data_IF_258674880824
#
_entry.id   IF_258674880824
#
_cell.length_a   1.000
_cell.length_b   1.000
_cell.length_c   1.000
_cell.angle_alpha   90.00
_cell.angle_beta   90.00
_cell.angle_gamma   90.00
#
_symmetry.space_group_name_H-M   'P 1'
#
loop_
_entity.id
_entity.type
_entity.pdbx_description
1 polymer ?
#
# COMPACT_ATOMS: atom_id res chain seq x y z
N UNK A 1 7.34 39.56 -42.83
CA UNK A 1 7.31 38.20 -42.07
C UNK A 1 6.02 37.14 -41.91
N UNK A 2 6.28 35.99 -42.78
CA UNK A 2 4.95 35.25 -42.72
C UNK A 2 4.60 34.88 -41.54
N UNK A 3 3.62 35.28 -41.12
CA UNK A 3 3.28 34.50 -39.91
C UNK A 3 2.75 33.33 -39.59
N UNK A 4 2.33 33.11 -41.40
CA UNK A 4 1.47 31.61 -41.30
C UNK A 4 2.24 30.16 -41.07
N UNK A 5 3.68 30.29 -40.48
CA UNK A 5 3.78 28.82 -40.21
C UNK A 5 4.04 28.80 -39.11
N UNK A 6 4.00 30.07 -38.45
CA UNK A 6 4.02 30.28 -36.85
C UNK A 6 2.87 30.36 -36.51
N UNK A 7 1.67 30.40 -37.01
CA UNK A 7 0.02 30.28 -36.56
C UNK A 7 0.12 29.17 -35.60
N UNK A 8 0.26 27.51 -35.70
CA UNK A 8 0.01 26.28 -35.06
C UNK A 8 0.94 26.46 -33.56
N UNK A 9 1.66 27.01 -33.32
CA UNK A 9 2.68 27.27 -32.72
C UNK A 9 2.15 28.27 -31.56
N UNK A 10 1.43 29.05 -32.29
CA UNK A 10 0.80 30.53 -31.03
C UNK A 10 -0.69 29.75 -31.00
N UNK A 11 -1.15 29.26 -31.36
CA UNK A 11 -2.34 28.45 -31.64
C UNK A 11 -2.21 28.09 -29.85
N UNK A 12 -1.48 26.77 -29.90
CA UNK A 12 -1.20 25.74 -28.86
C UNK A 12 -0.63 26.57 -27.92
N UNK A 13 0.22 27.43 -27.84
CA UNK A 13 1.02 28.15 -26.88
C UNK A 13 -0.49 29.00 -25.62
N UNK A 14 -1.26 29.56 -26.98
CA UNK A 14 -2.49 30.31 -25.87
C UNK A 14 -3.35 28.60 -25.43
N UNK A 15 -3.53 27.81 -26.14
CA UNK A 15 -4.53 26.69 -25.63
C UNK A 15 -3.50 25.82 -23.96
N UNK A 16 -2.06 26.17 -24.37
CA UNK A 16 -1.24 25.73 -23.25
C UNK A 16 -1.85 26.92 -22.17
N UNK A 17 -1.72 27.82 -22.30
CA UNK A 17 -1.43 29.19 -21.24
C UNK A 17 -2.91 29.13 -20.34
N UNK A 18 -4.40 28.91 -21.63
CA UNK A 18 -5.87 28.64 -20.98
C UNK A 18 -5.78 27.43 -20.03
N UNK A 19 -4.96 26.67 -20.30
CA UNK A 19 -5.09 25.10 -19.70
C UNK A 19 -4.49 25.19 -18.18
N UNK A 20 -3.11 25.90 -18.52
CA UNK A 20 -2.29 26.00 -17.11
C UNK A 20 -3.25 27.13 -15.80
N UNK A 21 -3.49 27.77 -16.53
CA UNK A 21 -4.99 28.97 -15.89
C UNK A 21 -5.83 28.31 -15.53
N UNK A 22 -6.92 27.50 -16.02
CA UNK A 22 -8.05 26.83 -15.67
C UNK A 22 -7.68 26.32 -14.24
N UNK A 23 -8.97 26.64 -13.32
CA UNK A 23 -8.97 25.63 -12.18
C UNK A 23 -8.81 24.18 -12.35
N UNK A 24 -8.06 23.99 -11.14
CA UNK A 24 -8.20 21.74 -11.39
C UNK A 24 -9.97 21.62 -10.98
N UNK A 25 -10.62 22.41 -10.59
CA UNK A 25 -12.13 21.92 -10.50
C UNK A 25 -12.95 21.43 -11.64
N UNK A 26 -12.02 22.17 -12.79
CA UNK A 26 -13.13 21.89 -14.16
C UNK A 26 -12.99 20.45 -14.47
N UNK A 27 -11.79 20.16 -14.07
CA UNK A 27 -11.21 19.00 -14.39
C UNK A 27 -11.81 17.72 -12.94
N UNK A 28 -11.76 17.93 -12.19
CA UNK A 28 -12.03 16.87 -10.81
C UNK A 28 -13.48 15.73 -10.96
N UNK A 29 -14.34 16.55 -11.85
CA UNK A 29 -15.74 15.55 -13.03
C UNK A 29 -15.22 14.40 -13.39
N UNK A 30 -14.08 14.47 -13.83
CA UNK A 30 -13.73 13.06 -14.75
C UNK A 30 -13.51 11.72 -13.84
N UNK A 31 -12.94 12.38 -12.25
CA UNK A 31 -13.03 11.02 -11.64
C UNK A 31 -14.19 10.75 -11.07
N UNK A 32 -15.08 9.65 -11.62
CA UNK A 32 -16.61 9.14 -11.37
C UNK A 32 -15.95 7.52 -10.60
N UNK A 33 -17.17 7.33 -10.50
CA UNK A 33 -17.31 5.69 -9.57
C UNK A 33 -16.92 4.90 -10.87
N UNK A 34 -17.31 4.90 -12.25
CA UNK A 34 -16.57 4.25 -13.52
C UNK A 34 -15.48 4.42 -13.50
N UNK A 35 -14.73 5.70 -12.73
CA UNK A 35 -12.63 5.86 -13.10
C UNK A 35 -12.43 4.89 -11.97
N UNK A 36 -12.92 4.88 -11.22
CA UNK A 36 -12.97 4.14 -9.66
C UNK A 36 -13.20 2.76 -10.24
N UNK A 37 -13.93 1.82 -10.90
CA UNK A 37 -14.23 0.79 -11.04
C UNK A 37 -12.95 -0.51 -12.05
N UNK A 38 -12.87 1.04 -13.15
CA UNK A 38 -11.70 0.42 -14.29
C UNK A 38 -10.27 0.85 -13.64
N UNK A 39 -10.14 1.52 -12.16
CA UNK A 39 -9.01 0.97 -11.39
C UNK A 39 -8.51 0.57 -10.85
N UNK A 40 -9.54 -0.42 -9.73
CA UNK A 40 -9.56 -0.68 -8.68
C UNK A 40 -8.82 -1.79 -8.37
N UNK A 41 -7.39 -2.33 -9.57
CA UNK A 41 -6.86 -3.00 -9.91
C UNK A 41 -5.73 -2.26 -10.47
N UNK A 42 -5.63 -1.41 -10.49
CA UNK A 42 -4.60 -0.24 -11.24
C UNK A 42 -3.58 -0.34 -10.30
N UNK A 43 -1.82 -0.77 -10.72
CA UNK A 43 -0.77 -0.12 -10.30
C UNK A 43 -0.07 1.16 -10.49
N UNK A 44 -0.89 2.23 -11.20
CA UNK A 44 -0.29 2.63 -11.72
C UNK A 44 -0.12 4.16 -10.30
N UNK A 45 0.81 5.29 -11.01
CA UNK A 45 1.05 6.40 -10.25
C UNK A 45 -0.67 7.35 -9.76
N UNK A 46 -1.32 7.64 -10.56
CA UNK A 46 -2.12 8.35 -10.50
C UNK A 46 -3.68 7.44 -9.36
N UNK A 47 -3.30 6.22 -9.26
CA UNK A 47 -3.71 5.51 -8.51
C UNK A 47 -3.52 5.25 -6.78
N UNK A 48 -1.80 4.99 -7.20
CA UNK A 48 -1.01 5.14 -5.71
C UNK A 48 -0.30 6.38 -5.10
N UNK A 49 -0.22 7.66 -6.09
CA UNK A 49 0.20 8.79 -5.55
C UNK A 49 -0.87 10.01 -5.52
N UNK A 50 -2.11 9.50 -6.29
CA UNK A 50 -2.91 10.56 -6.95
C UNK A 50 -4.21 10.87 -5.15
N UNK A 51 -4.57 12.15 -5.46
CA UNK A 51 -5.31 12.32 -3.98
C UNK A 51 -6.61 12.30 -4.75
N UNK A 52 -7.06 12.30 -6.05
CA UNK A 52 -8.83 12.46 -6.69
C UNK A 52 -8.95 11.05 -6.50
N UNK A 53 -8.36 10.16 -7.15
CA UNK A 53 -8.86 8.79 -6.68
C UNK A 53 -9.60 8.31 -5.52
N UNK A 54 -8.14 8.32 -4.96
CA UNK A 54 -7.84 8.25 -3.35
C UNK A 54 -9.43 8.73 -2.53
N UNK A 55 -8.87 10.26 -2.54
CA UNK A 55 -10.68 11.06 -2.53
C UNK A 55 -11.72 10.67 -2.58
N UNK A 56 -12.09 10.07 -3.93
CA UNK A 56 -13.50 9.69 -4.62
C UNK A 56 -13.45 8.24 -4.03
N UNK A 57 -12.70 7.16 -3.61
CA UNK A 57 -12.55 5.74 -3.07
C UNK A 57 -12.77 6.20 -1.69
N UNK A 58 -12.71 6.91 -1.19
CA UNK A 58 -12.60 6.87 0.78
C UNK A 58 -14.05 7.58 0.98
N UNK A 59 -14.74 8.54 0.22
CA UNK A 59 -16.16 8.93 -0.08
C UNK A 59 -17.48 8.15 -0.02
N UNK A 60 -17.12 6.96 -1.02
CA UNK A 60 -17.87 5.97 -0.50
C UNK A 60 -17.60 4.94 0.21
N UNK A 61 -18.84 4.19 0.28
CA UNK A 61 -18.56 2.52 1.01
C UNK A 61 -18.45 1.59 0.21
N UNK A 62 -18.20 1.93 -1.33
CA UNK A 62 -18.84 0.45 -2.47
C UNK A 62 -17.51 -0.09 -2.54
N UNK A 63 -16.37 -0.14 -2.34
CA UNK A 63 -14.73 -1.04 -2.08
C UNK A 63 -14.57 -1.23 -0.97
N UNK A 64 -13.95 -2.15 -0.80
CA UNK A 64 -12.65 -2.52 0.33
C UNK A 64 -11.59 -2.34 -0.29
N UNK A 65 -10.64 -1.23 0.26
CA UNK A 65 -8.87 -1.03 0.31
C UNK A 65 -8.12 -2.03 0.95
N UNK A 66 -7.16 -2.46 -0.01
CA UNK A 66 -6.39 -3.66 0.46
C UNK A 66 -4.71 -3.19 0.14
N UNK A 67 -4.26 -2.42 1.42
CA UNK A 67 -2.67 -2.17 0.96
C UNK A 67 -1.72 -3.36 1.42
N UNK A 68 -0.97 -2.56 0.75
CA UNK A 68 0.01 -3.65 1.07
C UNK A 68 1.46 -2.89 -0.45
N UNK A 69 2.26 -3.99 -1.06
CA UNK A 69 3.44 -3.74 -1.96
C UNK A 69 3.14 -4.51 -3.14
N UNK A 70 4.48 -5.25 -3.81
CA UNK A 70 4.59 -6.03 -4.77
C UNK A 70 3.68 -7.53 -4.94
N UNK A 71 3.46 -7.99 -3.66
CA UNK A 71 2.27 -9.06 -3.78
C UNK A 71 1.00 -9.04 -4.19
N UNK A 72 0.40 -7.44 -4.55
CA UNK A 72 -0.85 -7.02 -4.49
C UNK A 72 -0.72 -7.25 -6.16
N UNK A 73 0.09 -7.01 -6.95
CA UNK A 73 0.72 -7.03 -8.30
C UNK A 73 1.10 -8.37 -9.04
N UNK A 74 1.12 -9.60 -8.05
CA UNK A 74 1.75 -10.70 -8.45
C UNK A 74 0.61 -11.51 -9.27
N UNK A 75 0.36 -12.31 -10.00
CA UNK A 75 -0.33 -12.71 -10.89
C UNK A 75 -0.86 -13.93 -10.54
N UNK A 76 -1.51 -14.05 -9.26
CA UNK A 76 -2.42 -15.29 -9.35
C UNK A 76 -3.86 -15.30 -8.83
N UNK A 77 -4.70 -16.36 -9.53
CA UNK A 77 -6.11 -15.92 -9.78
C UNK A 77 -6.69 -16.10 -8.36
N UNK A 78 -5.79 -16.42 -6.67
CA UNK A 78 -6.57 -16.37 -5.89
C UNK A 78 -6.75 -14.95 -5.37
N UNK A 79 -5.83 -13.83 -6.08
CA UNK A 79 -5.51 -12.60 -5.03
C UNK A 79 -7.03 -12.16 -5.16
N UNK A 80 -7.00 -10.99 -4.03
CA UNK A 80 -8.49 -10.59 -3.44
C UNK A 80 -9.27 -9.86 -4.65
N UNK A 81 -8.20 -8.61 -5.38
CA UNK A 81 -9.00 -8.31 -6.53
C UNK A 81 -9.66 -9.08 -7.71
N UNK A 82 -9.50 -10.36 -7.61
CA UNK A 82 -10.06 -11.04 -8.62
C UNK A 82 -11.48 -12.20 -8.11
N UNK A 83 -10.11 -13.33 -6.58
CA UNK A 83 -10.81 -14.10 -6.15
C UNK A 83 -12.88 -13.63 -5.50
N UNK A 84 -12.17 -12.45 -4.88
CA UNK A 84 -13.62 -11.90 -4.09
C UNK A 84 -14.29 -11.13 -5.20
N UNK A 85 -14.16 -11.02 -6.09
CA UNK A 85 -14.62 -9.87 -7.16
C UNK A 85 -16.09 -10.75 -7.47
N UNK A 86 -17.29 -10.15 -7.10
CA UNK A 86 -18.63 -10.50 -7.23
C UNK A 86 -19.40 -11.49 -6.25
N UNK A 87 -18.32 -11.79 -5.03
CA UNK A 87 -18.67 -12.54 -3.85
C UNK A 87 -19.82 -12.27 -3.19
N UNK A 88 -20.36 -13.13 -2.64
CA UNK A 88 -22.08 -12.68 -2.36
C UNK A 88 -21.62 -12.22 -0.92
N UNK A 89 -22.46 -10.96 -0.49
CA UNK A 89 -21.99 -10.29 0.60
C UNK A 89 -20.71 -9.53 0.89
N UNK A 90 -19.94 -9.49 0.26
CA UNK A 90 -18.53 -8.76 0.12
C UNK A 90 -18.65 -7.81 -1.25
N UNK A 91 -17.28 -6.76 -0.76
CA UNK A 91 -17.14 -5.29 -2.01
C UNK A 91 -16.62 -5.81 -2.71
N UNK A 92 -16.20 -5.72 -4.00
CA UNK A 92 -15.20 -5.93 -4.50
C UNK A 92 -13.76 -5.00 -4.06
N UNK A 93 -12.65 -5.45 -3.99
CA UNK A 93 -11.54 -4.94 -3.53
C UNK A 93 -10.84 -4.09 -4.30
N UNK A 94 -10.10 -2.81 -3.97
CA UNK A 94 -9.41 -2.02 -4.06
C UNK A 94 -7.76 -1.63 -4.00
N UNK A 95 -7.12 -2.26 -4.81
CA UNK A 95 -5.56 -2.74 -4.46
C UNK A 95 -4.65 -1.27 -4.90
N UNK A 96 -3.57 -0.81 -3.66
CA UNK A 96 -3.43 -0.53 -3.36
C UNK A 96 -1.93 -0.25 -2.98
N UNK A 97 -0.88 -1.01 -3.84
CA UNK A 97 0.37 -1.71 -3.36
C UNK A 97 1.34 -1.82 -4.70
N UNK A 98 2.38 -1.46 -4.33
CA UNK A 98 3.74 -1.79 -5.76
C UNK A 98 4.83 -2.17 -4.86
N UNK A 99 5.53 -2.73 -5.64
CA UNK A 99 6.90 -3.28 -4.72
C UNK A 99 8.03 -1.95 -4.26
N UNK A 100 8.27 -2.07 -3.14
CA UNK A 100 8.75 -1.09 -2.55
C UNK A 100 7.84 0.48 -1.88
N UNK A 101 6.20 -0.02 -1.78
CA UNK A 101 5.19 0.70 -0.92
C UNK A 101 5.42 -0.18 0.87
N UNK A 102 6.48 0.33 1.88
CA UNK A 102 6.49 -0.24 2.60
C UNK A 102 5.44 0.68 4.03
N UNK A 103 5.76 0.46 5.13
CA UNK A 103 4.58 1.00 6.25
C UNK A 103 4.62 2.59 6.39
N UNK A 104 5.80 3.35 5.55
CA UNK A 104 6.23 4.78 5.65
C UNK A 104 5.08 5.30 4.34
N UNK A 105 5.22 4.49 3.56
CA UNK A 105 4.38 4.80 2.20
C UNK A 105 3.02 4.59 2.74
N UNK A 106 2.52 3.77 2.68
CA UNK A 106 0.75 3.23 3.56
C UNK A 106 0.54 4.50 4.42
N UNK A 107 1.63 4.53 5.18
CA UNK A 107 1.12 5.74 6.39
C UNK A 107 0.77 7.25 5.70
N UNK A 108 1.65 7.49 4.58
CA UNK A 108 1.56 9.27 4.26
C UNK A 108 0.13 8.92 3.36
N UNK A 109 -0.31 7.63 2.21
CA UNK A 109 -1.03 7.70 1.81
C UNK A 109 -2.62 7.32 2.24
N UNK A 110 -2.67 6.98 3.64
CA UNK A 110 -3.58 7.17 3.84
C UNK A 110 -3.79 8.00 5.13
N UNK A 111 -2.65 8.52 5.84
CA UNK A 111 -2.76 10.10 6.59
C UNK A 111 -3.47 11.08 5.09
N UNK A 112 -2.91 10.99 4.14
CA UNK A 112 -3.33 11.86 3.02
C UNK A 112 -5.40 11.73 2.91
N UNK A 113 -5.64 11.04 3.94
CA UNK A 113 -7.34 10.45 3.79
C UNK A 113 -7.92 10.49 5.21
N UNK A 114 -6.91 10.76 6.23
CA UNK A 114 -7.22 10.91 7.40
C UNK A 114 -8.55 11.34 8.00
N UNK A 115 -9.26 12.91 7.79
CA UNK A 115 -10.67 12.89 8.13
C UNK A 115 -11.85 12.19 7.88
N UNK A 116 -11.29 11.31 6.60
CA UNK A 116 -12.52 10.31 5.71
C UNK A 116 -11.76 8.74 6.40
N UNK A 117 -11.28 8.57 7.02
CA UNK A 117 -11.14 7.21 7.42
C UNK A 117 -12.14 6.86 8.86
N UNK A 118 -12.76 7.44 9.38
CA UNK A 118 -13.27 6.64 10.61
C UNK A 118 -14.17 5.66 9.80
N UNK A 119 -14.71 4.35 10.75
CA UNK A 119 -15.62 3.21 9.88
C UNK A 119 -15.04 2.83 9.05
N UNK A 120 -14.14 3.22 8.28
CA UNK A 120 -13.95 2.74 6.97
C UNK A 120 -12.80 1.39 7.15
N UNK A 121 -13.24 0.23 6.45
CA UNK A 121 -13.10 -1.23 6.99
C UNK A 121 -11.63 -1.45 5.55
N UNK A 122 -10.82 -1.47 6.34
CA UNK A 122 -9.46 -1.86 5.38
C UNK A 122 -8.54 -2.84 5.81
N UNK A 123 -8.00 -3.39 4.94
CA UNK A 123 -6.77 -4.21 4.98
C UNK A 123 -5.12 -4.00 5.03
N UNK A 124 -4.65 -4.30 5.67
CA UNK A 124 -3.10 -3.57 5.21
C UNK A 124 -2.11 -5.01 5.73
N UNK A 125 -1.17 -5.59 4.50
CA UNK A 125 -0.44 -6.38 4.28
C UNK A 125 0.74 -5.98 5.06
N UNK A 126 1.66 -6.55 6.00
CA UNK A 126 2.99 -6.35 6.19
C UNK A 126 3.70 -7.47 6.17
N UNK A 127 4.70 -6.84 5.26
CA UNK A 127 5.76 -8.65 4.90
C UNK A 127 7.13 -7.74 6.05
N UNK A 128 7.12 -8.97 6.35
CA UNK A 128 8.38 -9.22 7.79
C UNK A 128 9.86 -8.89 6.69
N UNK A 129 9.93 -8.42 5.27
CA UNK A 129 10.71 -8.84 4.52
C UNK A 129 11.16 -7.08 4.24
N UNK A 130 10.29 -5.82 4.95
CA UNK A 130 10.58 -4.55 4.43
C UNK A 130 11.42 -3.77 6.24
N UNK A 131 11.49 -5.24 7.00
CA UNK A 131 12.16 -4.83 8.39
C UNK A 131 13.74 -4.97 8.03
N UNK A 132 14.34 -4.44 7.24
CA UNK A 132 15.78 -4.44 6.58
C UNK A 132 16.29 -3.50 7.95
N UNK A 133 17.92 -3.41 7.22
CA UNK A 133 18.85 -2.37 8.07
C UNK A 133 18.93 -1.03 8.12
N UNK A 134 18.18 -0.60 7.09
CA UNK A 134 18.03 0.74 6.52
C UNK A 134 16.41 0.95 6.68
N UNK A 135 15.46 0.09 6.55
CA UNK A 135 13.81 0.58 6.74
C UNK A 135 13.60 0.78 4.95
N UNK A 136 12.69 1.70 4.85
CA UNK A 136 12.45 2.54 3.89
C UNK A 136 13.47 3.33 3.44
N UNK A 137 14.41 2.78 1.46
CA UNK A 137 15.50 3.31 1.12
C UNK A 137 14.77 4.59 0.82
N UNK A 138 15.87 5.71 0.50
CA UNK A 138 16.04 6.83 -0.36
C UNK A 138 15.22 6.40 -1.94
N UNK A 139 15.72 5.45 -2.63
CA UNK A 139 15.42 5.26 -3.64
C UNK A 139 13.64 5.17 -3.87
N UNK A 140 13.16 4.07 -3.05
CA UNK A 140 11.64 3.47 -2.75
C UNK A 140 10.92 4.81 -1.92
N UNK A 141 11.93 5.64 -1.30
CA UNK A 141 10.81 6.88 -1.21
C UNK A 141 10.78 8.08 -2.61
N UNK A 142 12.06 8.31 -2.99
CA UNK A 142 11.96 9.01 -4.36
C UNK A 142 10.55 7.84 -5.34
N UNK A 143 10.69 6.93 -5.19
CA UNK A 143 10.11 6.70 -6.20
C UNK A 143 8.90 6.19 -6.37
N UNK A 144 8.21 6.24 -4.50
CA UNK A 144 6.76 6.88 -4.27
C UNK A 144 6.33 7.65 -3.67
N UNK A 145 7.12 8.28 -2.63
CA UNK A 145 6.31 9.58 -2.14
C UNK A 145 5.66 10.40 -2.87
N UNK A 146 4.42 10.90 -2.28
CA UNK A 146 3.98 11.94 -3.45
C UNK A 146 3.64 13.23 -2.66
N UNK A 147 4.14 14.21 -3.23
CA UNK A 147 4.24 15.53 -2.76
C UNK A 147 3.14 16.13 -2.86
N UNK A 148 2.17 15.62 -3.10
CA UNK A 148 0.38 15.99 -3.08
C UNK A 148 -0.08 14.89 -2.13
N UNK A 149 0.16 13.78 -1.95
CA UNK A 149 -0.08 13.40 -0.16
C UNK A 149 0.34 14.20 0.78
N UNK A 150 1.72 14.24 1.21
CA UNK A 150 1.99 14.78 2.30
C UNK A 150 1.94 16.64 1.77
N UNK A 151 1.30 17.12 1.43
CA UNK A 151 0.51 18.22 0.98
C UNK A 151 -0.62 18.00 1.92
N UNK A 152 -1.60 16.91 1.10
CA UNK A 152 -2.79 16.68 1.27
C UNK A 152 -3.25 16.29 3.17
N UNK A 153 -1.70 15.48 3.82
CA UNK A 153 -1.18 14.88 4.89
C UNK A 153 -1.45 15.89 5.90
N UNK A 154 -0.92 17.03 5.90
CA UNK A 154 -0.61 18.31 6.67
C UNK A 154 -1.72 18.65 6.76
N UNK A 155 -2.57 18.63 5.66
CA UNK A 155 -4.53 19.68 5.56
C UNK A 155 -5.34 18.98 6.35
N UNK A 156 -5.25 17.87 6.44
CA UNK A 156 -6.07 17.05 7.30
C UNK A 156 -6.23 17.44 8.89
N UNK A 157 -7.94 18.09 9.07
CA UNK A 157 -8.34 18.79 9.95
C UNK A 157 -8.60 18.50 11.27
N UNK A 158 -8.96 17.20 11.36
CA UNK A 158 -9.03 16.50 12.49
C UNK A 158 -8.09 15.85 12.83
N UNK A 159 -7.00 15.52 12.38
CA UNK A 159 -5.62 14.91 12.42
C UNK A 159 -4.38 15.56 13.63
N UNK A 160 -4.78 14.81 14.71
CA UNK A 160 -3.77 15.41 16.00
C UNK A 160 -2.13 15.99 15.12
N UNK A 161 -1.84 17.28 16.16
CA UNK A 161 -0.65 17.90 15.40
C UNK A 161 0.85 17.32 15.72
N UNK A 162 -0.21 16.32 17.01
CA UNK A 162 1.48 15.13 17.67
C UNK A 162 2.17 14.49 16.42
N UNK A 163 0.64 13.70 15.76
CA UNK A 163 0.95 13.06 14.62
C UNK A 163 1.34 13.71 13.51
N UNK A 164 0.81 14.94 13.33
CA UNK A 164 1.82 16.05 12.30
C UNK A 164 3.29 16.16 12.46
N UNK A 165 3.34 16.13 13.41
CA UNK A 165 5.31 16.41 14.03
C UNK A 165 5.88 15.06 13.79
N UNK A 166 4.89 14.06 13.80
CA UNK A 166 5.80 12.79 13.45
C UNK A 166 5.94 12.87 12.40
N UNK A 167 4.94 12.26 11.64
CA UNK A 167 5.56 12.81 10.03
C UNK A 167 6.32 13.75 9.61
N UNK A 168 6.30 14.73 10.31
CA UNK A 168 7.37 16.15 9.41
C UNK A 168 8.45 15.68 10.35
N UNK A 169 8.92 14.95 11.49
CA UNK A 169 10.22 14.72 11.73
C UNK A 169 10.65 13.41 10.74
N UNK A 170 9.83 12.14 10.92
CA UNK A 170 10.20 11.03 9.95
C UNK A 170 10.51 11.46 8.38
N UNK A 171 9.81 12.29 7.78
CA UNK A 171 10.12 13.07 6.18
C UNK A 171 11.33 13.32 6.30
N UNK A 172 11.74 14.72 7.26
CA UNK A 172 13.02 15.05 7.02
C UNK A 172 14.23 14.19 7.17
N UNK A 173 14.14 13.33 7.13
CA UNK A 173 15.20 12.33 7.28
C UNK A 173 15.67 12.00 5.91
N UNK A 174 15.19 12.01 5.13
CA UNK A 174 14.90 11.75 3.79
C UNK A 174 15.75 13.03 2.80
N UNK A 175 16.78 12.15 1.86
CA UNK A 175 17.64 12.98 1.05
C UNK A 175 17.08 14.07 0.40
N UNK A 176 15.94 13.63 -0.24
CA UNK A 176 14.97 14.59 -1.50
C UNK A 176 13.61 14.89 -1.09
N UNK A 177 13.17 14.72 0.81
CA UNK A 177 12.19 15.09 1.00
C UNK A 177 11.85 17.10 0.62
N UNK A 178 11.10 17.89 -0.17
CA UNK A 178 10.66 18.85 -0.72
C UNK A 178 10.41 19.49 0.76
N UNK A 179 10.40 20.89 0.44
CA UNK A 179 10.53 21.88 1.56
C UNK A 179 10.71 21.47 2.89
N UNK A 180 11.73 21.32 3.14
CA UNK A 180 12.43 21.19 4.24
C UNK A 180 12.04 22.31 5.53
N UNK A 181 12.29 23.04 4.94
CA UNK A 181 11.71 24.29 6.12
C UNK A 181 9.80 24.24 6.33
N UNK A 182 9.12 23.41 5.80
CA UNK A 182 8.24 23.73 6.59
C UNK A 182 8.13 22.21 7.10
N UNK A 183 8.68 21.47 6.84
CA UNK A 183 8.77 20.21 7.53
C UNK A 183 9.84 20.25 8.70
N UNK A 184 10.77 21.62 8.91
CA UNK A 184 11.49 21.51 10.25
C UNK A 184 10.20 22.60 11.25
N UNK A 185 9.75 23.52 10.57
CA UNK A 185 8.73 24.24 11.24
C UNK A 185 8.19 23.50 12.30
N UNK A 186 7.15 22.94 11.29
CA UNK A 186 6.55 21.66 11.71
C UNK A 186 7.16 21.01 12.71
N UNK A 187 7.94 20.42 12.89
CA UNK A 187 8.97 19.26 13.90
C UNK A 187 9.03 20.13 14.92
N UNK A 188 9.18 21.48 15.00
CA UNK A 188 9.52 22.13 16.41
C UNK A 188 8.26 22.69 16.80
N UNK A 189 7.41 23.34 15.98
CA UNK A 189 5.94 23.92 16.29
C UNK A 189 4.85 23.20 15.71
N UNK A 190 4.50 22.09 16.11
CA UNK A 190 3.26 21.30 15.91
C UNK A 190 1.78 21.89 15.54
N UNK A 191 1.61 23.07 15.98
CA UNK A 191 0.40 23.69 16.91
C UNK A 191 0.70 24.71 14.88
N UNK A 192 1.45 25.14 14.89
CA UNK A 192 1.53 26.26 13.35
C UNK A 192 1.89 25.66 11.91
N UNK A 193 0.46 24.81 11.64
CA UNK A 193 0.85 24.18 10.83
C UNK A 193 0.19 24.86 9.29
N UNK A 194 0.25 26.48 9.50
CA UNK A 194 -0.36 27.73 8.64
C UNK A 194 0.74 27.05 7.32
N UNK A 195 0.41 26.86 6.24
CA UNK A 195 1.15 27.00 5.38
C UNK A 195 0.81 25.75 3.90
N UNK A 196 1.67 25.70 3.05
CA UNK A 196 1.51 24.55 2.23
C UNK A 196 2.61 24.22 1.91
N UNK A 197 3.41 22.76 1.55
CA UNK A 197 4.03 21.97 1.66
C UNK A 197 4.57 21.71 0.05
N UNK A 198 3.74 21.73 0.01
CA UNK A 198 4.15 22.51 -2.07
C UNK A 198 2.88 23.98 -2.28
N UNK A 199 3.27 24.39 -3.53
CA UNK A 199 2.94 25.97 -3.88
C UNK A 199 1.24 25.56 -4.19
N UNK A 200 0.33 26.30 -3.86
CA UNK A 200 -1.26 26.14 -4.53
C UNK A 200 -1.17 25.92 -5.78
N UNK A 201 -0.32 26.69 -6.67
CA UNK A 201 -0.25 26.67 -8.34
C UNK A 201 -0.21 25.19 -8.52
N UNK A 202 1.45 24.44 -8.00
CA UNK A 202 1.70 23.33 -8.21
C UNK A 202 0.56 22.37 -7.86
N UNK A 203 0.28 22.45 -6.86
CA UNK A 203 -1.29 21.14 -6.24
C UNK A 203 -2.24 21.18 -7.77
N UNK A 204 -2.90 22.40 -8.05
CA UNK A 204 -3.75 22.84 -9.42
C UNK A 204 -3.14 22.23 -10.06
N UNK A 205 -2.18 21.87 -10.47
CA UNK A 205 -1.60 21.66 -12.15
C UNK A 205 -1.28 20.21 -11.89
N UNK A 206 -0.59 19.37 -10.55
CA UNK A 206 -0.87 18.48 -10.20
C UNK A 206 -2.45 17.38 -10.62
N UNK A 207 -3.22 17.81 -10.07
CA UNK A 207 -4.71 17.50 -9.78
C UNK A 207 -5.38 17.58 -11.22
N UNK A 208 -5.16 18.90 -12.35
CA UNK A 208 -5.44 18.27 -14.01
C UNK A 208 -4.79 17.23 -13.85
N UNK A 209 -3.68 17.25 -14.25
CA UNK A 209 -2.57 16.16 -15.29
C UNK A 209 -3.50 14.73 -14.19
N UNK A 210 -3.59 14.58 -13.03
CA UNK A 210 -4.19 13.34 -12.87
C UNK A 210 -5.78 13.17 -13.11
N UNK A 211 -6.05 13.87 -12.92
CA UNK A 211 -7.57 13.68 -13.59
C UNK A 211 -7.64 13.51 -14.80
N UNK A 212 -7.23 13.94 -15.93
CA UNK A 212 -7.03 14.05 -16.88
C UNK A 212 -6.39 12.18 -17.32
N UNK A 213 -5.39 12.19 -17.08
CA UNK A 213 -5.02 10.94 -16.99
C UNK A 213 -5.44 9.28 -16.36
N UNK A 214 -6.35 9.96 -15.23
CA UNK A 214 -7.34 9.09 -14.80
C UNK A 214 -8.86 8.71 -16.00
N UNK A 215 -9.03 9.81 -16.69
CA UNK A 215 -10.19 9.71 -17.20
C UNK A 215 -9.65 8.91 -18.50
N UNK A 216 -8.47 9.00 -19.53
CA UNK A 216 -7.86 8.19 -20.23
C UNK A 216 -7.81 6.95 -20.24
N UNK A 217 -7.24 6.57 -18.48
CA UNK A 217 -6.93 5.38 -18.60
C UNK A 217 -5.54 4.74 -19.37
N UNK A 218 -4.53 5.32 -19.48
CA UNK A 218 -3.39 4.66 -20.25
C UNK A 218 -2.68 3.24 -19.59
N UNK A 219 -2.77 3.03 -18.55
CA UNK A 219 -1.89 1.65 -18.18
C UNK A 219 -2.81 0.64 -17.91
N UNK A 220 -2.39 -0.34 -18.47
CA UNK A 220 -3.60 -1.84 -17.66
C UNK A 220 -2.96 -1.97 -16.80
N UNK A 221 -3.99 -2.67 -15.40
CA UNK A 221 -3.19 -3.60 -14.52
C UNK A 221 -2.46 -4.47 -15.07
N UNK A 222 -1.28 -5.42 -14.01
CA UNK A 222 -0.75 -6.14 -14.65
C UNK A 222 -1.42 -7.60 -13.96
N UNK A 223 -2.83 -7.46 -13.34
CA UNK A 223 -3.90 -8.55 -13.40
C UNK A 223 -4.94 -8.79 -14.78
N UNK A 224 -5.40 -7.76 -15.46
CA UNK A 224 -6.11 -7.49 -16.41
C UNK A 224 -6.30 -9.29 -17.41
N UNK A 225 -5.06 -9.85 -17.34
CA UNK A 225 -5.35 -10.80 -18.21
C UNK A 225 -5.35 -12.12 -17.04
N UNK A 226 -5.74 -12.02 -15.87
CA UNK A 226 -5.52 -13.16 -14.76
C UNK A 226 -7.11 -13.47 -14.56
N UNK A 227 -7.77 -14.51 -15.27
CA UNK A 227 -9.39 -15.10 -15.06
C UNK A 227 -9.22 -15.97 -13.35
N UNK A 228 -10.70 -15.60 -12.86
CA UNK A 228 -10.58 -16.73 -11.96
C UNK A 228 -10.63 -18.09 -12.13
N UNK A 229 -9.93 -18.60 -11.53
CA UNK A 229 -10.51 -20.15 -10.97
C UNK A 229 -11.41 -21.11 -11.00
N UNK A 230 -12.32 -20.22 -9.89
CA UNK A 230 -13.56 -20.60 -9.56
C UNK A 230 -14.84 -19.79 -9.46
N UNK A 231 -15.69 -19.78 -9.16
CA UNK A 231 -16.95 -19.18 -9.31
C UNK A 231 -16.91 -18.55 -8.03
N UNK A 232 -17.60 -17.18 -8.17
CA UNK A 232 -17.48 -15.97 -7.06
C UNK A 232 -17.77 -16.58 -5.43
N UNK A 233 -18.70 -17.23 -5.83
CA UNK A 233 -18.79 -18.09 -4.65
C UNK A 233 -18.47 -19.66 -3.90
N UNK A 234 -17.46 -19.66 -4.59
CA UNK A 234 -16.88 -21.28 -4.38
C UNK A 234 -16.20 -21.24 -3.06
N UNK A 235 -16.63 -22.41 -2.25
CA UNK A 235 -16.43 -22.73 -0.69
C UNK A 235 -14.72 -22.53 -0.88
N UNK A 236 -14.44 -22.46 0.63
CA UNK A 236 -13.04 -21.78 1.08
C UNK A 236 -12.16 -23.50 0.72
N UNK A 237 -12.66 -24.82 0.89
CA UNK A 237 -12.19 -25.76 0.69
C UNK A 237 -11.78 -26.00 -0.86
N UNK A 238 -12.87 -25.68 -1.90
CA UNK A 238 -12.55 -25.74 -2.97
C UNK A 238 -11.51 -25.06 -3.49
N UNK A 239 -11.86 -23.74 -3.15
CA UNK A 239 -10.50 -22.66 -3.60
C UNK A 239 -9.48 -22.93 -3.39
N UNK A 240 -9.20 -23.64 -2.07
CA UNK A 240 -7.81 -24.05 -1.46
C UNK A 240 -7.56 -25.74 -1.86
N UNK A 241 -8.41 -26.24 -2.67
CA UNK A 241 -7.97 -27.73 -3.49
C UNK A 241 -7.57 -26.96 -4.57
N UNK A 242 -8.24 -26.03 -5.15
CA UNK A 242 -7.59 -25.90 -6.48
C UNK A 242 -6.19 -25.27 -6.53
N UNK A 243 -5.99 -24.02 -5.70
CA UNK A 243 -4.94 -23.53 -5.08
C UNK A 243 -3.75 -24.43 -4.66
N UNK A 244 -3.97 -25.68 -4.56
CA UNK A 244 -2.70 -26.69 -3.72
C UNK A 244 -2.77 -27.56 -5.06
N UNK A 245 -3.82 -27.71 -6.11
CA UNK A 245 -3.32 -28.03 -7.59
C UNK A 245 -2.78 -27.34 -8.34
N UNK A 246 -2.90 -25.97 -8.54
CA UNK A 246 -2.08 -24.85 -9.36
C UNK A 246 -0.56 -24.67 -8.31
N UNK A 247 -0.57 -24.46 -7.40
CA UNK A 247 0.83 -24.50 -6.80
C UNK A 247 1.70 -25.90 -6.99
N UNK A 248 1.14 -27.23 -7.04
CA UNK A 248 2.11 -28.38 -7.39
C UNK A 248 2.28 -28.40 -8.74
N UNK A 249 1.38 -27.65 -9.44
CA UNK A 249 2.11 -27.61 -11.19
C UNK A 249 2.87 -26.75 -10.99
N UNK A 250 3.23 -26.00 -11.05
CA UNK A 250 4.02 -24.35 -11.16
C UNK A 250 4.88 -24.45 -10.38
N UNK A 251 5.65 -25.70 -9.24
CA UNK A 251 6.16 -25.59 -8.27
C UNK A 251 7.40 -26.72 -7.97
N UNK A 252 7.05 -27.54 -9.23
CA UNK A 252 7.70 -29.05 -8.86
C UNK A 252 9.25 -28.86 -9.08
N UNK A 253 9.81 -28.09 -10.10
CA UNK A 253 11.38 -27.97 -10.17
C UNK A 253 12.12 -27.54 -9.03
N UNK A 254 11.70 -27.13 -7.72
CA UNK A 254 12.97 -27.38 -6.86
C UNK A 254 12.07 -28.03 -5.16
N UNK A 255 12.82 -28.12 -4.40
CA UNK A 255 12.01 -28.48 -3.31
C UNK A 255 11.99 -27.22 -1.95
N UNK A 256 11.87 -26.33 -2.43
CA UNK A 256 11.69 -24.78 -1.57
C UNK A 256 9.82 -24.51 -1.90
N UNK A 257 9.37 -25.33 -2.63
CA UNK A 257 8.05 -25.37 -3.55
C UNK A 257 7.94 -23.33 -4.24
N UNK A 258 9.53 -22.58 -4.67
CA UNK A 258 9.38 -21.50 -5.38
C UNK A 258 8.73 -21.84 -6.36
N UNK A 259 8.08 -21.39 -7.61
CA UNK A 259 7.36 -21.20 -8.70
C UNK A 259 8.51 -21.13 -9.61
N UNK A 260 8.15 -22.40 -10.86
CA UNK A 260 9.33 -22.92 -12.21
C UNK A 260 10.02 -22.03 -12.60
N UNK A 261 8.98 -21.27 -12.82
CA UNK A 261 9.84 -19.45 -13.64
C UNK A 261 10.58 -19.07 -13.01
N UNK A 262 10.39 -18.51 -11.45
CA UNK A 262 11.28 -17.74 -10.91
C UNK A 262 12.17 -18.32 -10.48
N UNK A 263 12.33 -19.64 -10.24
CA UNK A 263 13.28 -21.05 -9.68
C UNK A 263 14.57 -20.93 -11.08
N UNK A 264 14.14 -20.93 -12.17
CA UNK A 264 15.09 -20.71 -13.82
C UNK A 264 15.44 -19.49 -13.60
N UNK A 265 15.04 -18.39 -13.07
CA UNK A 265 15.71 -16.99 -12.69
C UNK A 265 16.77 -16.99 -11.55
N UNK A 266 16.47 -17.55 -10.77
CA UNK A 266 17.81 -17.56 -9.95
C UNK A 266 18.60 -18.79 -10.28
N UNK A 267 18.50 -19.81 -11.52
CA UNK A 267 19.25 -20.52 -11.30
C UNK A 267 20.30 -19.84 -12.81
N UNK A 268 19.44 -18.95 -13.25
CA UNK A 268 20.20 -18.32 -14.08
C UNK A 268 20.75 -16.92 -13.95
N UNK A 269 20.97 -17.03 -12.53
CA UNK A 269 21.55 -15.60 -11.67
C UNK A 269 21.06 -14.11 -12.50
N UNK A 270 19.59 -14.20 -12.55
CA UNK A 270 18.62 -13.06 -13.59
C UNK A 270 17.67 -12.82 -12.22
N UNK A 271 17.95 -13.33 -10.86
CA UNK A 271 17.38 -12.69 -9.57
C UNK A 271 18.75 -12.74 -8.21
N UNK A 272 18.48 -11.65 -7.16
CA UNK A 272 19.35 -12.00 -6.66
C UNK A 272 19.34 -12.53 -5.29
N UNK A 273 19.65 -13.42 -4.65
CA UNK A 273 19.50 -14.37 -3.72
C UNK A 273 19.81 -13.75 -2.38
N UNK A 274 21.04 -12.84 -2.54
CA UNK A 274 21.39 -12.23 -1.14
C UNK A 274 20.46 -11.56 -0.49
N UNK A 275 20.05 -11.61 1.13
CA UNK A 275 19.09 -11.13 1.60
C UNK A 275 19.39 -10.74 2.87
N UNK A 276 20.58 -10.53 3.72
CA UNK A 276 21.26 -10.66 4.73
C UNK A 276 21.36 -8.89 5.66
N UNK A 277 20.35 -8.26 4.66
CA UNK A 277 20.05 -7.09 5.49
C UNK A 277 18.46 -7.49 5.59
N UNK A 278 17.61 -8.29 5.52
CA UNK A 278 16.20 -8.50 6.31
C UNK A 278 16.32 -8.83 7.10
N UNK A 279 14.90 -9.48 7.97
CA UNK A 279 14.79 -9.26 9.13
C UNK A 279 15.63 -9.12 10.57
N UNK A 280 15.91 -7.95 10.58
CA UNK A 280 16.34 -7.02 11.42
C UNK A 280 15.30 -6.27 12.65
N UNK A 281 15.53 -7.40 13.58
CA UNK A 281 14.49 -6.77 14.95
C UNK A 281 15.24 -5.13 15.35
N UNK A 282 15.81 -4.18 15.15
CA UNK A 282 16.31 -3.11 15.27
C UNK A 282 16.06 -2.69 13.97
N UNK A 283 15.03 -2.98 12.78
CA UNK A 283 14.71 -1.94 11.60
C UNK A 283 14.54 -0.47 12.40
N UNK A 284 14.28 0.46 11.36
CA UNK A 284 13.78 1.40 11.27
C UNK A 284 12.47 1.88 11.06
N UNK A 285 12.26 0.48 10.38
CA UNK A 285 10.92 0.15 9.52
C UNK A 285 9.39 0.14 10.62
N UNK A 286 9.87 -0.70 11.90
CA UNK A 286 9.15 -1.03 13.05
C UNK A 286 8.72 0.68 13.28
N UNK A 287 9.20 1.76 13.63
CA UNK A 287 8.60 2.89 13.65
C UNK A 287 7.86 3.36 12.87
N UNK A 288 7.84 3.52 11.45
CA UNK A 288 7.30 3.47 10.41
C UNK A 288 6.04 2.55 10.98
N UNK A 289 5.68 1.75 10.96
CA UNK A 289 4.60 0.28 11.42
C UNK A 289 3.87 1.34 12.56
N UNK A 290 4.24 1.88 13.82
CA UNK A 290 3.92 2.13 14.74
C UNK A 290 3.18 3.30 14.48
N UNK A 291 3.96 4.24 13.24
CA UNK A 291 3.23 5.36 13.12
C UNK A 291 2.16 4.94 12.26
N UNK A 292 1.98 3.74 11.25
CA UNK A 292 0.72 3.69 10.64
C UNK A 292 -0.20 3.46 11.27
N UNK A 293 0.07 2.54 12.28
CA UNK A 293 -0.74 1.76 13.58
C UNK A 293 -1.19 3.03 14.13
N UNK A 294 -0.67 3.70 14.89
CA UNK A 294 -1.26 5.15 15.59
C UNK A 294 -1.99 6.25 14.42
N UNK A 295 -1.63 6.21 13.51
CA UNK A 295 -2.19 6.98 12.27
C UNK A 295 -3.59 6.58 12.11
N UNK A 296 -3.87 5.01 12.18
CA UNK A 296 -5.40 4.64 11.35
C UNK A 296 -5.94 4.28 12.89
N UNK A 297 -5.81 4.27 13.92
CA UNK A 297 -6.24 3.98 15.01
C UNK A 297 -6.88 5.80 15.69
N UNK A 298 -5.99 6.51 15.73
CA UNK A 298 -6.59 7.51 15.94
C UNK A 298 -7.35 8.26 14.76
N UNK A 299 -7.67 8.02 13.40
CA UNK A 299 -7.96 8.27 12.44
C UNK A 299 -9.72 7.42 12.62
N UNK A 300 -9.77 6.64 13.68
CA UNK A 300 -10.81 5.27 13.75
C UNK A 300 -11.56 4.60 12.86
N UNK A 301 -10.23 4.12 12.08
CA UNK A 301 -10.25 3.41 11.00
C UNK A 301 -10.24 1.99 11.46
N UNK A 302 -11.54 1.05 10.93
CA UNK A 302 -11.58 -0.39 11.04
C UNK A 302 -10.75 -1.36 10.42
N UNK A 303 -9.60 -1.71 11.01
CA UNK A 303 -8.27 -2.32 10.33
C UNK A 303 -7.90 -3.91 10.51
N UNK A 304 -7.92 -4.48 9.75
CA UNK A 304 -7.42 -5.72 9.71
C UNK A 304 -6.25 -6.08 9.18
N UNK A 305 -5.00 -5.83 10.15
CA UNK A 305 -3.77 -5.87 9.56
C UNK A 305 -3.24 -7.24 9.61
N UNK A 306 -2.23 -7.59 8.59
CA UNK A 306 -1.81 -8.98 8.22
C UNK A 306 -0.43 -8.87 7.82
N UNK A 307 0.16 -10.08 8.69
CA UNK A 307 1.45 -10.38 8.62
C UNK A 307 1.94 -11.26 8.33
N UNK A 308 2.52 -11.36 6.86
CA UNK A 308 2.85 -12.64 6.06
C UNK A 308 3.64 -13.08 6.26
N UNK A 309 3.68 -14.90 6.18
CA UNK A 309 5.24 -15.59 6.01
C UNK A 309 6.19 -15.39 5.08
N UNK A 310 7.66 -15.70 5.84
CA UNK A 310 8.57 -15.73 4.29
C UNK A 310 8.26 -17.29 3.96
N UNK A 311 9.31 -17.83 2.87
CA UNK A 311 9.58 -18.80 2.61
C UNK A 311 10.64 -19.44 3.18
N UNK A 312 10.06 -20.11 4.79
CA UNK A 312 11.22 -20.57 5.74
C UNK A 312 12.15 -21.67 5.25
N UNK A 313 11.53 -22.60 4.50
CA UNK A 313 12.55 -23.20 3.92
C UNK A 313 14.18 -22.75 2.85
N UNK A 314 13.37 -21.64 2.08
CA UNK A 314 14.41 -21.15 1.33
C UNK A 314 15.23 -19.58 1.93
N UNK A 315 14.43 -19.26 3.02
CA UNK A 315 15.71 -18.85 3.79
C UNK A 315 16.38 -19.02 4.78
N UNK A 316 15.85 -20.42 5.17
CA UNK A 316 16.77 -21.34 5.93
C UNK A 316 18.17 -21.49 5.12
N UNK A 317 18.04 -21.92 3.75
CA UNK A 317 19.02 -22.04 2.42
C UNK A 317 19.60 -21.29 2.26
N UNK A 318 19.58 -19.56 2.86
CA UNK A 318 20.08 -18.74 2.12
C UNK A 318 20.82 -17.84 3.67
N UNK A 319 20.88 -18.55 4.65
CA UNK A 319 21.89 -18.18 5.76
C UNK A 319 20.70 -17.15 6.70
N UNK A 320 19.42 -17.36 6.63
CA UNK A 320 18.37 -16.17 7.89
C UNK A 320 17.43 -17.35 7.84
N UNK A 321 18.40 -18.03 9.23
CA UNK A 321 17.56 -19.09 10.17
C UNK A 321 16.13 -18.50 10.84
N UNK A 322 15.04 -19.48 11.25
CA UNK A 322 14.11 -19.22 11.85
C UNK A 322 14.45 -18.12 13.09
N UNK A 323 15.58 -18.51 13.87
CA UNK A 323 16.04 -17.96 14.92
C UNK A 323 16.04 -16.55 14.73
N UNK A 324 16.36 -16.14 13.54
CA UNK A 324 16.76 -14.73 13.11
C UNK A 324 15.51 -13.90 12.97
N UNK A 325 14.79 -14.99 12.27
CA UNK A 325 13.08 -14.61 11.60
C UNK A 325 12.06 -14.70 12.73
N UNK A 326 12.24 -15.22 13.65
CA UNK A 326 10.93 -15.00 14.48
C UNK A 326 10.73 -13.77 15.76
N UNK A 327 12.07 -13.09 15.69
CA UNK A 327 12.07 -12.25 16.87
C UNK A 327 11.15 -10.82 16.39
N UNK A 328 11.37 -10.77 14.94
CA UNK A 328 11.20 -9.48 13.82
C UNK A 328 9.31 -10.03 13.83
N UNK A 329 8.98 -11.46 13.54
CA UNK A 329 7.63 -11.93 13.43
C UNK A 329 6.86 -10.98 14.87
N UNK A 330 7.53 -11.64 16.03
CA UNK A 330 6.78 -11.08 17.69
C UNK A 330 7.08 -9.70 17.60
N UNK A 331 7.87 -9.08 17.07
CA UNK A 331 8.23 -7.56 17.29
C UNK A 331 7.19 -6.78 16.54
N UNK A 332 6.70 -7.29 15.50
CA UNK A 332 6.06 -6.90 14.40
C UNK A 332 4.49 -7.00 15.33
N UNK A 333 3.97 -8.48 15.69
CA UNK A 333 2.73 -8.75 16.05
C UNK A 333 3.09 -7.68 17.82
N UNK A 334 3.60 -7.50 18.65
CA UNK A 334 3.70 -6.44 19.42
C UNK A 334 3.72 -5.39 19.33
N UNK A 335 3.92 -4.42 18.19
CA UNK A 335 4.15 -3.17 17.29
C UNK A 335 2.31 -2.90 17.50
N UNK A 336 1.86 -4.00 16.24
CA UNK A 336 0.00 -4.02 15.85
C UNK A 336 -0.41 -3.74 17.31
N UNK A 337 -0.38 -4.76 17.87
CA UNK A 337 -1.13 -5.18 18.95
C UNK A 337 -1.18 -3.84 20.36
N UNK A 338 0.09 -3.74 20.01
CA UNK A 338 0.19 -2.45 22.00
C UNK A 338 -0.03 -1.23 21.27
N UNK A 339 -0.19 -0.97 20.17
CA UNK A 339 -0.79 -0.03 19.62
C UNK A 339 -2.37 0.01 19.08
N UNK A 340 -2.92 -0.98 19.30
CA UNK A 340 -4.24 -0.99 19.34
C UNK A 340 -4.88 -1.65 18.09
N UNK A 341 -3.52 -2.28 17.17
CA UNK A 341 -4.18 -2.86 15.80
C UNK A 341 -4.99 -4.06 16.35
N UNK A 342 -5.60 -4.63 14.93
CA UNK A 342 -6.04 -6.39 15.14
C UNK A 342 -5.12 -6.75 14.37
N UNK A 343 -3.97 -7.95 14.42
CA UNK A 343 -3.17 -8.87 13.58
C UNK A 343 -4.03 -10.08 13.12
N UNK A 344 -4.20 -10.07 12.20
CA UNK A 344 -4.28 -12.39 11.47
C UNK A 344 -2.87 -11.73 10.97
N UNK A 345 -2.21 -12.82 12.28
CA UNK A 345 -1.02 -13.42 11.95
C UNK A 345 -1.04 -15.13 11.01
N UNK A 346 0.04 -14.83 9.96
CA UNK A 346 0.14 -16.23 9.12
C UNK A 346 1.64 -16.36 9.70
N UNK A 347 2.69 -15.95 10.41
CA UNK A 347 3.90 -16.17 10.35
C UNK A 347 4.28 -17.82 10.37
N UNK A 348 2.99 -18.47 10.96
CA UNK A 348 3.19 -19.94 11.59
C UNK A 348 3.12 -21.16 10.51
N UNK A 349 2.56 -20.06 9.04
CA UNK A 349 2.72 -21.04 8.32
C UNK A 349 3.99 -20.44 7.22
N UNK A 350 4.94 -20.56 7.77
CA UNK A 350 6.19 -19.84 6.86
C UNK A 350 6.95 -21.25 6.37
N UNK A 351 6.71 -22.31 6.64
CA UNK A 351 6.46 -23.68 6.33
C UNK A 351 6.01 -24.33 5.75
N UNK A 352 4.62 -23.85 6.00
CA UNK A 352 3.22 -24.55 5.20
C UNK A 352 3.67 -24.73 3.87
N UNK A 353 3.48 -25.77 2.88
CA UNK A 353 3.67 -25.97 1.35
C UNK A 353 2.66 -25.20 0.82
N UNK A 354 3.14 -24.45 -0.11
CA UNK A 354 2.14 -23.62 -1.13
C UNK A 354 1.19 -22.09 -0.64
N UNK A 355 2.11 -21.77 0.32
CA UNK A 355 1.40 -20.35 0.67
C UNK A 355 2.13 -19.16 0.47
N UNK A 356 3.60 -19.62 0.43
CA UNK A 356 4.29 -18.61 -0.77
C UNK A 356 4.46 -19.02 -2.10
N UNK A 357 5.00 -18.22 -2.97
CA UNK A 357 4.92 -18.61 -4.61
C UNK A 357 6.22 -18.27 -4.89
N UNK A 358 6.81 -17.02 -4.37
CA UNK A 358 8.51 -17.36 -4.72
C UNK A 358 9.73 -16.96 -3.04
N UNK A 359 10.32 -16.03 -2.91
CA UNK A 359 11.27 -15.88 -1.76
C UNK A 359 10.18 -15.02 -0.81
N UNK A 360 9.33 -14.27 -1.20
CA UNK A 360 8.57 -13.37 -0.34
C UNK A 360 7.16 -12.71 -0.65
N UNK A 361 6.72 -13.47 -1.83
CA UNK A 361 5.23 -13.08 -2.01
C UNK A 361 4.14 -14.10 -1.52
N UNK A 362 3.46 -14.07 -1.37
CA UNK A 362 2.23 -14.76 -0.79
C UNK A 362 1.50 -15.51 -1.73
N UNK A 363 0.87 -16.16 -1.78
CA UNK A 363 -0.11 -17.23 -3.13
C UNK A 363 -0.36 -18.14 -2.83
N UNK A 364 -1.14 -18.83 -3.84
CA UNK A 364 -2.31 -19.82 -3.68
C UNK A 364 -3.29 -20.09 -2.48
N UNK A 365 -2.71 -20.77 -1.87
CA UNK A 365 -3.13 -21.13 -0.12
C UNK A 365 -3.19 -20.25 0.89
N UNK A 366 -1.93 -19.26 0.27
CA UNK A 366 -1.94 -17.88 1.41
C UNK A 366 -2.83 -16.65 0.88
N UNK A 367 -3.38 -16.60 -0.49
CA UNK A 367 -4.54 -15.87 -0.79
C UNK A 367 -5.67 -16.27 -0.33
N UNK A 368 -5.58 -17.94 -0.40
CA UNK A 368 -7.14 -18.58 -0.18
C UNK A 368 -7.42 -17.95 1.31
N UNK A 369 -6.60 -18.71 2.00
CA UNK A 369 -6.51 -18.10 3.80
C UNK A 369 -6.81 -16.31 3.94
N UNK A 370 -5.86 -16.01 3.23
CA UNK A 370 -5.87 -13.95 3.37
C UNK A 370 -7.81 -13.51 2.99
N UNK A 371 -8.34 -14.21 2.01
CA UNK A 371 -9.23 -13.60 1.19
C UNK A 371 -10.62 -14.18 2.51
N UNK A 372 -10.42 -15.49 2.90
CA UNK A 372 -11.14 -15.86 3.98
C UNK A 372 -11.64 -14.75 5.20
N UNK A 373 -10.18 -14.72 5.35
CA UNK A 373 -9.90 -13.39 6.82
C UNK A 373 -10.67 -11.93 6.11
N UNK A 374 -10.05 -11.44 5.20
CA UNK A 374 -11.03 -10.44 4.16
C UNK A 374 -12.31 -10.59 4.25
N UNK A 375 -13.05 -11.81 3.83
CA UNK A 375 -14.13 -11.57 3.56
C UNK A 375 -15.03 -11.44 5.22
N UNK A 376 -14.42 -12.48 6.16
CA UNK A 376 -14.97 -12.16 7.74
C UNK A 376 -14.91 -10.69 8.03
N UNK A 377 -13.68 -10.08 7.97
CA UNK A 377 -13.50 -8.48 7.89
C UNK A 377 -14.67 -7.34 7.69
N UNK A 378 -14.96 -7.78 6.01
CA UNK A 378 -16.01 -7.32 5.10
C UNK A 378 -17.19 -7.47 6.30
N UNK A 379 -17.54 -8.33 6.72
CA UNK A 379 -19.29 -9.02 7.27
C UNK A 379 -18.95 -8.37 8.75
N UNK A 380 -18.02 -8.22 9.39
CA UNK A 380 -17.58 -8.13 10.91
C UNK A 380 -18.49 -6.87 10.85
N UNK A 381 -19.40 -6.42 12.29
CA UNK A 381 -19.51 -5.01 12.50
C UNK A 381 -18.12 -4.48 13.04
N UNK A 382 -18.66 -2.91 12.34
CA UNK A 382 -17.60 -1.90 12.89
C UNK A 382 -17.01 -2.64 14.20
N UNK A 383 -15.38 -2.52 14.29
CA UNK A 383 -14.87 -2.60 15.43
C UNK A 383 -14.01 -1.21 15.80
N UNK A 384 -14.73 -0.53 16.66
CA UNK A 384 -13.15 0.68 17.41
C UNK A 384 -12.14 0.16 17.60
N UNK A 385 -11.00 0.87 17.15
CA UNK A 385 -9.88 0.92 17.64
C UNK A 385 -9.61 0.59 19.12
N UNK A 386 -8.61 -0.26 19.77
CA UNK A 386 -8.59 -0.43 21.14
C UNK A 386 -7.74 1.19 21.58
N UNK A 387 -7.91 1.74 22.44
CA UNK A 387 -6.84 2.45 23.44
C UNK A 387 -6.19 2.03 23.68
N UNK A 388 -5.04 1.88 23.41
CA UNK A 388 -3.72 1.36 24.33
C UNK A 388 -4.08 1.91 25.70
N UNK A 389 -4.56 1.66 27.07
CA UNK A 389 -3.74 2.33 28.33
C UNK A 389 -2.53 2.85 28.38
N UNK A 390 -2.41 3.89 28.33
CA UNK A 390 -1.21 5.03 28.68
C UNK A 390 -0.80 4.49 29.92
N UNK A 391 0.11 3.76 30.33
CA UNK A 391 0.48 4.60 31.92
C UNK A 391 1.34 5.00 31.61
N UNK A 392 1.21 6.66 31.85
CA UNK A 392 1.77 8.25 32.33
C UNK A 392 3.15 7.57 32.72
N UNK A 393 4.20 7.07 32.23
CA UNK A 393 5.59 6.86 32.81
C UNK A 393 6.40 7.11 31.92
N UNK A 394 6.76 8.53 31.42
CA UNK A 394 8.25 8.69 30.74
C UNK A 394 8.10 10.45 30.31
N UNK A 395 8.16 11.19 31.47
CA UNK A 395 8.69 12.37 31.84
C UNK A 395 9.21 12.44 32.98
N UNK A 396 10.41 11.90 32.76
CA UNK A 396 12.06 11.88 33.89
C UNK A 396 12.72 12.61 33.10
#
# INVERSE_FOLDING_TARGET
MKLKPFLPILISGVIFIIFVLMPSSWFTGLVTNKTLANNRLASTDQVLKGTLIQNKLFKSNDYYPIYGSSELNKEDPFNPGIALNGRKGTKPAYLLGTGGSTDLINAVELAAQYDQLKGKKISLIISPQWFTDHGLTNKNYDGRMSANQIDQLFKQTKMPAELKQRYAKRLLQFKHAKNKAFLKQLAKHPNQDHGNYISQFKGEQIKKIEAIKLYFGFDKSPLSHVEPVTSPNASWNEMNRKATKIAIDHSKSNKYGIKDEYWKLIKENRRKVRRDWEFNINSPEFNDLKLLVDTMREAGADVQYVSIPANGKWYDHIGIPHERRQPVYNKIRETVINNGGQLYDMTDKEYAKHYITDAVHIGWKGWVDMDRQIDKHMRAPYKAPHKPHHDDQDHQ
#
